data_IF_521527495683
#
_entry.id   IF_521527495683
#
_cell.length_a   1.000
_cell.length_b   1.000
_cell.length_c   1.000
_cell.angle_alpha   90.00
_cell.angle_beta   90.00
_cell.angle_gamma   90.00
#
_symmetry.space_group_name_H-M   'P 1'
#
loop_
_entity.id
_entity.type
_entity.pdbx_description
1 polymer ?
#
# COMPACT_ATOMS: atom_id res chain seq x y z
N UNK A 1 69.77 15.77 26.55
CA UNK A 1 68.62 15.03 26.54
C UNK A 1 67.51 15.55 26.19
N UNK A 2 66.73 15.73 25.12
CA UNK A 2 65.72 16.45 24.32
C UNK A 2 64.82 15.78 24.45
N UNK A 3 63.75 15.27 24.58
CA UNK A 3 62.42 14.46 24.84
C UNK A 3 61.74 15.22 23.46
N UNK A 4 61.49 14.56 22.12
CA UNK A 4 60.60 14.75 21.60
C UNK A 4 59.62 14.43 20.97
N UNK A 5 58.43 15.78 21.38
CA UNK A 5 57.04 15.26 21.39
C UNK A 5 56.58 14.98 19.75
N UNK A 6 56.46 14.07 19.35
CA UNK A 6 55.86 13.46 18.51
C UNK A 6 54.21 13.54 18.36
N UNK A 7 53.49 15.10 18.15
CA UNK A 7 52.24 14.89 18.15
C UNK A 7 51.87 14.43 16.39
N UNK A 8 51.47 12.82 16.92
CA UNK A 8 51.07 12.28 15.84
C UNK A 8 49.61 12.98 15.27
N UNK A 9 49.04 13.50 14.18
CA UNK A 9 48.22 14.18 13.25
C UNK A 9 47.15 12.58 13.11
N UNK A 10 45.99 12.71 13.84
CA UNK A 10 45.26 11.61 13.03
C UNK A 10 44.52 11.51 11.70
N UNK A 11 45.31 11.51 10.74
CA UNK A 11 44.99 11.91 8.88
C UNK A 11 44.93 10.60 8.36
N UNK A 12 44.83 9.43 9.75
CA UNK A 12 44.15 7.92 8.70
C UNK A 12 42.55 7.91 8.03
N UNK A 13 43.25 7.74 6.47
CA UNK A 13 41.43 7.60 6.09
C UNK A 13 41.12 6.19 6.77
N UNK A 14 40.21 6.52 8.05
CA UNK A 14 39.60 5.11 7.91
C UNK A 14 38.63 4.13 7.54
N UNK A 15 38.96 2.73 7.12
CA UNK A 15 38.00 2.42 6.37
C UNK A 15 36.55 2.22 6.68
N UNK A 16 35.10 2.43 5.58
CA UNK A 16 33.68 2.53 6.15
C UNK A 16 33.33 1.47 7.30
N UNK A 17 34.50 0.21 7.47
CA UNK A 17 33.72 -0.70 8.29
C UNK A 17 34.43 -0.87 9.62
N UNK A 18 34.95 0.45 10.10
CA UNK A 18 35.94 0.31 11.18
C UNK A 18 35.18 1.86 12.08
N UNK A 19 33.55 1.87 11.79
CA UNK A 19 32.80 2.33 13.07
C UNK A 19 32.95 1.61 14.43
N UNK A 20 33.10 2.25 15.39
CA UNK A 20 33.09 1.78 17.28
C UNK A 20 31.89 1.14 17.17
N UNK A 21 31.73 0.21 17.71
CA UNK A 21 30.48 -0.40 18.03
C UNK A 21 29.07 0.24 18.84
N UNK A 22 30.12 1.13 19.57
CA UNK A 22 29.35 2.13 20.59
C UNK A 22 29.70 3.34 19.87
N UNK A 23 28.89 4.52 19.29
CA UNK A 23 29.15 5.68 18.89
C UNK A 23 28.66 7.14 20.22
N UNK A 24 29.79 7.55 20.67
CA UNK A 24 29.49 8.62 21.22
C UNK A 24 28.90 9.73 20.14
N UNK A 25 28.05 10.56 20.73
CA UNK A 25 28.22 12.02 19.79
C UNK A 25 28.30 12.99 18.80
N UNK A 26 29.90 12.71 19.92
CA UNK A 26 30.97 13.69 19.10
C UNK A 26 31.72 13.09 18.38
N UNK A 27 31.67 11.78 18.37
CA UNK A 27 32.06 10.92 17.54
C UNK A 27 31.63 10.29 16.15
N UNK A 28 30.17 10.85 16.52
CA UNK A 28 28.93 10.80 15.43
C UNK A 28 28.77 12.08 14.67
N UNK A 29 29.21 13.48 15.02
CA UNK A 29 29.32 14.59 14.59
C UNK A 29 30.84 14.63 13.64
N UNK A 30 32.02 13.90 13.92
CA UNK A 30 33.00 13.88 13.34
C UNK A 30 32.99 13.19 11.97
N UNK A 31 32.38 12.07 12.75
CA UNK A 31 32.61 10.96 10.95
C UNK A 31 31.36 11.73 10.30
N UNK A 32 30.15 12.30 10.61
CA UNK A 32 29.17 13.01 9.72
C UNK A 32 29.92 14.36 8.58
N UNK A 33 30.80 14.56 9.13
CA UNK A 33 31.71 15.29 8.48
C UNK A 33 32.92 15.20 7.61
N UNK A 34 32.96 13.36 7.69
CA UNK A 34 34.15 12.98 6.78
C UNK A 34 34.16 13.38 5.01
N UNK A 35 35.43 14.06 4.52
CA UNK A 35 35.46 13.75 3.29
C UNK A 35 34.84 12.51 2.37
N UNK A 36 34.95 11.46 2.92
CA UNK A 36 34.44 9.95 2.23
C UNK A 36 33.27 9.60 2.86
N UNK A 37 32.33 10.12 1.56
CA UNK A 37 30.86 9.39 1.29
C UNK A 37 30.36 8.26 2.23
N UNK A 38 31.72 7.36 1.63
CA UNK A 38 31.43 5.68 2.70
C UNK A 38 31.52 5.96 3.88
N UNK A 39 31.92 6.66 4.80
CA UNK A 39 32.38 6.49 5.99
C UNK A 39 30.91 7.57 7.03
N UNK A 40 30.68 7.97 5.77
CA UNK A 40 29.26 9.23 6.10
C UNK A 40 27.76 8.14 6.16
N UNK A 41 27.84 7.17 4.57
CA UNK A 41 26.95 6.35 4.82
C UNK A 41 26.69 5.28 5.84
N UNK A 42 27.93 4.28 6.18
CA UNK A 42 28.30 3.76 7.08
C UNK A 42 27.63 4.04 8.64
N UNK A 43 28.10 5.45 8.87
CA UNK A 43 27.60 6.04 9.92
C UNK A 43 26.04 6.39 10.04
N UNK A 44 25.16 6.40 8.83
CA UNK A 44 23.87 7.01 8.64
C UNK A 44 23.52 5.43 8.91
N UNK A 45 24.11 3.96 8.42
CA UNK A 45 23.20 2.90 8.72
C UNK A 45 23.44 2.74 10.20
N UNK A 46 24.31 2.87 11.10
CA UNK A 46 24.63 2.63 12.60
C UNK A 46 23.52 2.97 13.53
N UNK A 47 22.76 1.80 14.34
CA UNK A 47 21.86 1.88 15.08
C UNK A 47 21.79 3.01 15.71
N UNK A 48 23.54 3.36 16.96
CA UNK A 48 23.57 4.31 17.94
C UNK A 48 23.65 5.70 17.24
N UNK A 49 23.16 5.76 15.83
CA UNK A 49 23.20 7.58 15.08
C UNK A 49 22.08 7.95 15.40
N UNK A 50 22.57 9.12 16.21
CA UNK A 50 21.73 10.03 16.71
C UNK A 50 20.53 11.03 15.85
N UNK A 51 19.23 11.26 16.78
CA UNK A 51 18.54 11.68 15.65
C UNK A 51 19.20 13.30 14.60
N UNK A 52 19.66 14.02 15.46
CA UNK A 52 20.07 14.85 14.89
C UNK A 52 21.09 14.83 13.55
N UNK A 53 21.70 13.64 13.98
CA UNK A 53 22.79 13.67 13.39
C UNK A 53 22.47 12.71 11.57
N UNK A 54 21.42 12.73 12.12
CA UNK A 54 20.38 11.49 10.57
C UNK A 54 19.86 13.22 9.61
N UNK A 55 19.54 13.71 10.64
CA UNK A 55 18.63 15.11 10.03
C UNK A 55 19.73 15.80 9.54
N UNK A 56 20.94 16.04 9.69
CA UNK A 56 21.91 16.61 9.07
C UNK A 56 22.60 15.67 8.01
N UNK A 57 22.35 14.19 7.89
CA UNK A 57 22.81 13.69 6.69
C UNK A 57 21.79 13.47 5.08
N UNK A 58 20.57 13.72 6.35
CA UNK A 58 19.81 13.56 5.23
C UNK A 58 19.64 14.88 4.10
N UNK A 59 20.12 15.62 4.35
CA UNK A 59 20.98 16.72 3.44
C UNK A 59 22.15 16.76 2.68
N UNK A 60 22.81 15.45 2.63
CA UNK A 60 23.80 15.05 2.28
C UNK A 60 24.04 14.91 0.68
N UNK A 61 24.99 15.63 -0.15
CA UNK A 61 25.23 16.11 -1.22
C UNK A 61 24.82 14.32 -1.96
N UNK A 62 25.40 13.25 -1.48
CA UNK A 62 25.64 11.71 -1.76
C UNK A 62 24.19 11.10 -1.72
N UNK A 63 23.50 10.28 -2.75
CA UNK A 63 22.77 9.58 -3.12
C UNK A 63 22.74 8.38 -1.99
N UNK A 64 23.96 8.22 -1.68
CA UNK A 64 23.91 6.88 -0.86
C UNK A 64 24.01 7.39 0.73
N UNK A 65 24.29 8.39 0.40
CA UNK A 65 23.98 8.86 2.25
C UNK A 65 22.55 9.18 3.06
N UNK A 66 21.54 9.40 1.90
CA UNK A 66 20.75 9.83 1.90
C UNK A 66 19.70 8.26 2.14
N UNK A 67 20.31 7.55 1.13
CA UNK A 67 19.34 6.61 1.16
C UNK A 67 19.70 5.94 2.22
N UNK A 68 20.95 5.72 2.73
CA UNK A 68 21.09 4.98 4.00
C UNK A 68 20.55 5.77 5.57
N UNK A 69 20.29 6.81 5.21
CA UNK A 69 18.99 7.56 6.02
C UNK A 69 17.61 7.13 6.08
N UNK A 70 17.44 7.29 4.72
CA UNK A 70 16.14 6.45 4.70
C UNK A 70 15.45 5.28 4.83
N UNK A 71 16.76 4.74 5.26
CA UNK A 71 16.13 3.16 5.35
C UNK A 71 16.42 3.18 7.19
N UNK A 72 16.83 4.14 7.86
CA UNK A 72 17.52 3.82 9.11
C UNK A 72 16.30 4.18 9.94
N UNK A 73 16.11 3.46 10.91
CA UNK A 73 14.33 3.29 11.56
C UNK A 73 14.50 4.77 12.67
N UNK A 74 15.91 4.87 13.10
CA UNK A 74 15.53 5.76 14.31
C UNK A 74 16.05 7.66 13.65
N UNK A 75 15.72 7.47 11.89
CA UNK A 75 15.92 8.74 11.55
C UNK A 75 14.85 9.51 11.74
N UNK A 76 14.18 10.66 12.41
CA UNK A 76 13.62 11.63 13.13
C UNK A 76 12.39 12.03 12.20
N UNK A 77 11.00 12.14 12.25
CA UNK A 77 10.37 12.52 11.14
C UNK A 77 10.34 13.45 10.17
N UNK A 78 11.10 14.46 10.65
CA UNK A 78 11.26 16.06 10.29
C UNK A 78 12.14 15.37 8.78
N UNK A 79 13.51 15.02 8.93
CA UNK A 79 14.25 13.90 8.05
C UNK A 79 13.46 13.13 7.03
N UNK A 80 12.69 12.42 7.35
CA UNK A 80 12.19 11.29 6.80
C UNK A 80 10.51 12.59 6.24
N UNK A 81 10.23 13.57 6.45
CA UNK A 81 9.31 14.51 5.21
C UNK A 81 10.32 15.68 4.29
N UNK A 82 11.29 15.22 4.88
CA UNK A 82 12.71 16.16 3.60
C UNK A 82 12.59 14.71 2.57
N UNK A 83 13.40 14.00 3.15
CA UNK A 83 13.39 12.82 1.68
C UNK A 83 12.00 12.13 1.20
N UNK A 84 10.85 12.46 1.56
CA UNK A 84 9.58 12.20 0.32
C UNK A 84 10.15 13.17 -0.85
N UNK A 85 10.79 13.92 -0.66
CA UNK A 85 11.15 15.02 -1.75
C UNK A 85 12.55 14.93 -2.67
N UNK A 86 13.04 13.80 -2.41
CA UNK A 86 14.33 13.06 -2.53
C UNK A 86 14.44 13.38 -4.14
N UNK A 87 15.64 13.80 -5.09
CA UNK A 87 15.56 13.63 -6.41
C UNK A 87 15.69 12.33 -7.12
N UNK A 88 16.15 11.16 -6.05
CA UNK A 88 16.16 9.91 -6.56
C UNK A 88 15.29 9.12 -5.95
N UNK A 89 14.92 8.57 -6.76
CA UNK A 89 13.79 7.29 -7.14
C UNK A 89 13.88 5.88 -5.62
N UNK A 90 14.95 5.79 -6.07
CA UNK A 90 15.35 4.31 -4.81
C UNK A 90 15.04 4.99 -3.32
N UNK A 91 15.51 6.05 -3.69
CA UNK A 91 15.34 7.12 -1.97
C UNK A 91 13.92 6.71 -1.13
N UNK A 92 13.05 7.88 -2.04
CA UNK A 92 11.57 7.69 -1.57
C UNK A 92 10.84 6.31 -1.96
N UNK A 93 11.07 5.59 -2.63
CA UNK A 93 11.02 3.82 -2.59
C UNK A 93 11.41 3.15 -1.04
N UNK A 94 12.84 3.74 -0.95
CA UNK A 94 13.40 2.61 0.17
C UNK A 94 12.65 3.34 1.53
N UNK A 95 12.36 4.84 1.84
CA UNK A 95 11.43 5.66 2.70
C UNK A 95 9.93 5.12 3.16
N UNK A 96 9.35 5.23 1.42
CA UNK A 96 8.09 4.55 1.86
C UNK A 96 7.80 3.33 2.20
N UNK A 97 8.67 2.31 2.57
CA UNK A 97 8.74 0.87 2.74
C UNK A 97 9.43 0.92 3.74
N UNK A 98 9.98 1.80 4.90
CA UNK A 98 10.53 2.38 5.93
C UNK A 98 8.90 2.76 6.57
N UNK A 99 8.45 3.82 6.06
CA UNK A 99 7.48 4.41 7.18
C UNK A 99 6.00 3.52 7.11
N UNK A 100 6.05 3.07 6.08
CA UNK A 100 4.93 2.18 5.99
C UNK A 100 4.69 1.04 7.13
N UNK A 101 5.93 0.31 6.52
CA UNK A 101 6.00 -0.94 7.68
C UNK A 101 6.48 -0.09 9.41
N UNK A 102 6.21 0.81 9.61
CA UNK A 102 6.79 1.48 11.11
C UNK A 102 5.62 2.16 11.28
N UNK A 103 4.34 1.84 10.53
CA UNK A 103 2.85 2.60 10.58
C UNK A 103 2.14 2.00 11.85
N UNK A 104 1.86 0.49 11.52
CA UNK A 104 1.08 -0.53 12.46
C UNK A 104 1.48 0.22 13.63
N UNK A 105 2.64 0.52 14.19
CA UNK A 105 2.96 0.30 15.66
C UNK A 105 3.21 2.49 15.96
N UNK A 106 2.41 3.12 15.00
CA UNK A 106 2.00 4.59 15.66
C UNK A 106 0.56 4.37 16.53
N UNK A 107 0.85 4.79 17.92
CA UNK A 107 0.05 5.38 18.66
C UNK A 107 -0.97 6.35 17.98
N UNK A 108 -2.37 6.71 17.76
CA UNK A 108 -3.28 7.55 17.50
C UNK A 108 -3.51 8.66 17.97
N UNK A 109 -2.49 8.90 19.03
CA UNK A 109 -2.35 10.65 19.01
C UNK A 109 -1.96 11.48 18.18
N UNK A 110 -3.69 11.89 17.75
CA UNK A 110 -3.11 12.63 16.45
C UNK A 110 -2.72 14.58 16.86
N UNK A 111 -2.66 14.67 18.25
CA UNK A 111 -1.67 15.47 18.47
C UNK A 111 -0.42 15.50 18.87
N UNK A 112 0.15 14.65 18.62
CA UNK A 112 1.46 13.74 18.79
C UNK A 112 2.43 14.58 17.21
N UNK A 113 3.38 15.17 17.56
CA UNK A 113 3.93 16.03 16.18
C UNK A 113 4.93 14.71 15.61
N UNK A 114 5.21 13.18 15.86
CA UNK A 114 5.18 12.32 15.39
C UNK A 114 4.40 11.91 14.55
N UNK A 115 3.01 11.54 14.85
CA UNK A 115 1.83 10.92 14.31
C UNK A 115 1.92 12.02 12.95
N UNK A 116 1.91 13.56 13.11
CA UNK A 116 1.38 14.32 12.11
C UNK A 116 2.65 14.55 11.14
N UNK A 117 3.76 14.27 11.58
CA UNK A 117 4.77 14.41 10.45
C UNK A 117 4.36 13.35 9.51
N UNK A 118 4.09 12.06 9.78
CA UNK A 118 4.42 10.96 9.64
C UNK A 118 2.91 10.52 8.40
N UNK A 119 1.65 10.94 9.00
CA UNK A 119 0.93 11.26 8.25
C UNK A 119 1.01 12.30 6.90
N UNK A 120 1.80 13.55 7.16
CA UNK A 120 2.11 14.49 6.25
C UNK A 120 3.04 13.42 5.24
N UNK A 121 4.16 12.43 5.84
CA UNK A 121 5.47 11.76 4.88
C UNK A 121 4.35 10.99 3.85
N UNK A 122 3.39 10.08 4.42
CA UNK A 122 2.73 9.30 3.50
C UNK A 122 1.48 9.69 2.65
N UNK A 123 1.35 10.65 2.77
CA UNK A 123 0.44 11.68 1.72
C UNK A 123 1.17 12.32 0.51
N UNK A 124 2.10 12.91 1.10
CA UNK A 124 3.25 12.91 -0.11
C UNK A 124 3.35 11.36 -0.98
N UNK A 125 3.83 10.68 -0.12
CA UNK A 125 4.32 9.06 -0.89
C UNK A 125 2.84 8.94 -1.63
N UNK A 126 1.78 9.15 -1.32
CA UNK A 126 0.63 8.36 -1.99
C UNK A 126 0.39 9.32 -3.15
N UNK A 127 0.87 10.24 -3.34
CA UNK A 127 0.99 10.53 -4.26
C UNK A 127 2.15 11.19 -5.54
N UNK A 128 3.13 10.50 -5.28
CA UNK A 128 4.63 10.32 -5.64
C UNK A 128 3.94 9.91 -7.42
N UNK A 129 4.97 10.27 -8.41
CA UNK A 129 4.89 10.27 -9.70
C UNK A 129 5.15 8.57 -9.95
N UNK A 130 5.56 8.16 -9.22
CA UNK A 130 6.36 6.46 -9.40
C UNK A 130 5.09 5.93 -8.76
N UNK A 131 4.35 5.13 -9.79
CA UNK A 131 3.87 4.08 -9.35
C UNK A 131 4.41 3.39 -8.03
N UNK A 132 5.66 2.56 -8.28
CA UNK A 132 6.69 1.57 -7.01
C UNK A 132 6.61 2.28 -6.07
N UNK A 133 6.24 3.44 -5.57
CA UNK A 133 6.05 4.42 -4.53
C UNK A 133 5.04 3.98 -4.02
N UNK A 134 3.59 4.57 -4.28
CA UNK A 134 2.45 4.31 -4.37
C UNK A 134 2.26 3.03 -4.02
N UNK A 135 2.58 1.79 -4.71
CA UNK A 135 2.59 0.43 -4.70
C UNK A 135 2.75 -0.22 -2.67
N UNK A 136 3.98 0.47 -3.05
CA UNK A 136 4.55 -0.47 -1.64
C UNK A 136 3.93 0.43 -0.66
N UNK A 137 3.65 1.61 -0.35
CA UNK A 137 2.57 1.88 0.61
C UNK A 137 1.16 1.26 0.11
N UNK A 138 0.38 1.25 -0.57
CA UNK A 138 -0.69 0.14 -0.95
C UNK A 138 -0.51 -1.65 -0.17
N UNK A 139 0.30 -1.92 -0.84
CA UNK A 139 0.39 -3.28 -0.57
C UNK A 139 0.62 -3.46 1.43
N UNK A 140 1.65 -2.32 1.88
CA UNK A 140 1.69 -2.68 3.16
C UNK A 140 0.95 -2.46 4.09
N UNK A 141 0.16 -1.48 3.43
CA UNK A 141 -0.91 -0.65 4.90
C UNK A 141 -2.36 -1.29 4.37
N UNK A 142 -2.46 -2.37 3.42
CA UNK A 142 -3.96 -2.30 2.77
C UNK A 142 -4.77 -3.27 3.61
N UNK A 143 -4.13 -4.18 5.01
CA UNK A 143 -4.99 -4.67 6.41
C UNK A 143 -4.31 -3.78 7.48
N UNK A 144 -4.00 -2.87 7.59
CA UNK A 144 -3.89 -2.30 8.78
C UNK A 144 -4.82 -1.52 8.97
N UNK A 145 -5.43 -1.65 10.31
CA UNK A 145 -6.70 -1.35 10.91
C UNK A 145 -6.54 0.19 11.56
N UNK A 146 -5.44 0.69 11.57
CA UNK A 146 -4.96 1.73 12.22
C UNK A 146 -4.70 2.90 10.75
N UNK A 147 -4.78 2.71 9.95
CA UNK A 147 -3.63 3.45 8.58
C UNK A 147 -4.34 4.49 8.88
N UNK A 148 -3.83 5.80 8.54
CA UNK A 148 -4.50 7.13 8.40
C UNK A 148 -5.62 6.93 7.12
N UNK A 149 -6.75 7.38 7.07
CA UNK A 149 -7.92 7.19 6.62
C UNK A 149 -7.71 8.04 5.57
N UNK A 150 -7.72 9.24 4.83
CA UNK A 150 -7.22 9.77 3.81
C UNK A 150 -5.68 9.33 2.95
N UNK A 151 -5.28 8.92 3.82
CA UNK A 151 -4.00 8.07 2.79
C UNK A 151 -4.48 6.99 1.86
N UNK A 152 -5.41 6.26 3.24
CA UNK A 152 -5.99 4.78 2.03
C UNK A 152 -6.98 5.20 1.50
N UNK A 153 -7.83 6.61 1.23
CA UNK A 153 -8.26 7.15 0.82
C UNK A 153 -7.68 7.39 -0.76
N UNK A 154 -6.55 7.93 -0.60
CA UNK A 154 -5.91 8.61 -1.79
C UNK A 154 -5.85 7.31 -2.81
N UNK A 155 -5.00 6.20 -2.07
CA UNK A 155 -4.31 5.03 -2.39
C UNK A 155 -5.79 4.59 -3.16
N UNK A 156 -7.24 4.38 -3.19
CA UNK A 156 -8.20 3.68 -3.37
C UNK A 156 -8.78 4.71 -4.89
N UNK A 157 -8.27 5.72 -4.65
CA UNK A 157 -8.47 6.48 -6.11
C UNK A 157 -7.53 6.55 -7.13
N UNK A 158 -6.06 5.71 -6.88
CA UNK A 158 -5.17 5.55 -8.01
C UNK A 158 -5.61 5.45 -9.07
N UNK A 159 -5.16 5.92 -10.47
CA UNK A 159 -5.38 5.98 -11.99
C UNK A 159 -4.73 4.22 -11.84
N UNK A 160 -3.77 3.86 -11.06
CA UNK A 160 -3.13 2.55 -11.22
C UNK A 160 -3.65 1.14 -10.43
N UNK A 161 -4.01 0.39 -11.14
CA UNK A 161 -5.18 -0.35 -10.45
C UNK A 161 -4.20 -1.48 -9.02
N UNK A 162 -2.81 -1.54 -9.80
CA UNK A 162 -1.84 -2.34 -9.39
C UNK A 162 -2.05 -1.62 -7.70
N UNK A 163 -2.24 -0.19 -7.32
CA UNK A 163 -2.36 0.50 -6.35
C UNK A 163 -3.29 0.48 -5.59
N UNK A 164 -4.63 0.73 -6.77
CA UNK A 164 -5.61 0.41 -5.81
C UNK A 164 -6.43 -0.48 -5.49
N UNK A 165 -6.20 -1.88 -6.47
CA UNK A 165 -6.99 -2.96 -5.68
C UNK A 165 -6.63 -3.57 -4.73
N UNK A 166 -5.33 -3.84 -4.09
CA UNK A 166 -5.12 -3.74 -2.87
C UNK A 166 -5.39 -3.46 -1.40
N UNK A 167 -6.08 -2.18 -1.95
CA UNK A 167 -6.42 -1.27 -0.67
C UNK A 167 -7.73 -1.19 -0.61
N UNK A 168 -8.69 -1.24 -1.82
CA UNK A 168 -10.05 -1.42 -2.26
C UNK A 168 -10.18 -2.78 -1.39
N UNK A 169 -9.31 -4.13 -2.17
CA UNK A 169 -10.45 -5.45 -1.27
C UNK A 169 -9.88 -5.60 0.01
N UNK A 170 -8.95 -5.29 0.64
CA UNK A 170 -8.61 -5.84 2.04
C UNK A 170 -8.42 -4.70 3.25
N UNK A 171 -8.51 -3.24 2.73
CA UNK A 171 -8.47 -2.18 3.88
C UNK A 171 -9.82 -2.33 4.29
N UNK A 172 -9.60 -2.37 5.78
CA UNK A 172 -10.83 -1.87 6.70
C UNK A 172 -11.32 -0.68 7.35
N UNK A 173 -10.49 0.21 6.82
CA UNK A 173 -10.31 1.30 7.23
C UNK A 173 -11.17 2.00 5.96
N UNK A 174 -11.76 1.65 5.04
CA UNK A 174 -12.60 1.92 3.80
C UNK A 174 -14.07 1.93 4.24
N UNK A 175 -15.24 2.55 4.73
CA UNK A 175 -16.22 2.64 5.14
C UNK A 175 -17.20 1.87 4.14
N UNK A 176 -18.57 1.61 4.25
CA UNK A 176 -19.08 0.81 2.96
C UNK A 176 -19.86 2.49 2.38
N UNK A 177 -20.08 3.71 2.76
CA UNK A 177 -20.09 5.35 2.04
C UNK A 177 -18.56 5.17 1.27
N UNK A 178 -17.75 5.20 1.94
CA UNK A 178 -16.24 5.68 1.01
C UNK A 178 -16.63 4.56 -0.55
N UNK A 179 -16.77 2.62 -0.23
CA UNK A 179 -16.96 2.13 -0.94
C UNK A 179 -17.76 2.11 -2.14
N UNK A 180 -19.65 2.82 -1.75
CA UNK A 180 -20.20 3.45 -2.67
C UNK A 180 -20.25 4.65 -3.85
N UNK A 181 -19.11 5.21 -2.61
CA UNK A 181 -19.14 6.28 -3.13
C UNK A 181 -18.19 6.40 -4.67
N UNK A 182 -17.10 5.40 -4.37
CA UNK A 182 -16.34 4.63 -5.14
C UNK A 182 -16.79 4.41 -6.42
N UNK A 183 -17.91 3.49 -6.15
CA UNK A 183 -18.65 2.36 -7.33
C UNK A 183 -19.31 3.79 -7.83
N UNK A 184 -19.80 4.79 -7.93
CA UNK A 184 -20.52 5.69 -8.20
C UNK A 184 -19.41 6.56 -8.93
N UNK A 185 -18.51 6.86 -8.54
CA UNK A 185 -17.95 7.87 -9.48
C UNK A 185 -16.92 6.99 -10.86
N UNK A 186 -17.44 6.28 -11.05
CA UNK A 186 -17.22 5.41 -12.23
C UNK A 186 -15.05 5.25 -11.88
N UNK A 187 -14.94 4.08 -11.25
CA UNK A 187 -13.37 4.13 -10.84
C UNK A 187 -13.05 3.06 -11.91
N UNK A 188 -11.58 3.11 -12.36
CA UNK A 188 -10.84 2.52 -13.45
C UNK A 188 -11.31 0.97 -13.46
N UNK A 189 -10.75 0.48 -14.45
CA UNK A 189 -11.31 -1.12 -14.90
C UNK A 189 -10.68 -1.83 -13.78
N UNK A 190 -11.49 -2.91 -12.83
CA UNK A 190 -10.73 -3.86 -12.30
C UNK A 190 -11.26 -3.30 -10.96
N UNK A 191 -11.24 -1.95 -10.77
CA UNK A 191 -11.48 -1.62 -9.34
C UNK A 191 -12.72 -2.40 -8.44
N UNK A 192 -14.22 -2.29 -9.26
CA UNK A 192 -15.37 -2.66 -8.68
C UNK A 192 -15.28 -4.37 -8.52
N UNK A 193 -14.27 -4.98 -9.39
CA UNK A 193 -14.17 -6.47 -9.11
C UNK A 193 -12.95 -6.46 -7.80
N UNK A 194 -12.96 -5.67 -7.72
CA UNK A 194 -11.71 -6.02 -6.20
C UNK A 194 -12.20 -5.65 -5.04
N UNK A 195 -13.47 -4.19 -5.13
CA UNK A 195 -14.75 -4.42 -4.32
C UNK A 195 -15.41 -5.68 -4.08
N UNK A 196 -15.73 -6.43 -4.84
CA UNK A 196 -16.41 -7.43 -5.02
C UNK A 196 -16.10 -8.00 -4.49
N UNK A 197 -14.91 -9.08 -4.14
CA UNK A 197 -13.93 -9.84 -3.73
C UNK A 197 -13.73 -9.78 -1.99
N UNK A 198 -14.06 -8.64 -1.60
CA UNK A 198 -13.53 -8.13 -0.03
C UNK A 198 -14.98 -9.10 0.32
N UNK A 199 -14.40 -9.37 1.75
CA UNK A 199 -14.81 -9.98 2.81
C UNK A 199 -16.53 -9.33 3.03
N UNK A 200 -17.71 -10.00 3.02
CA UNK A 200 -19.04 -9.23 3.67
C UNK A 200 -19.28 -8.44 3.14
N UNK A 201 -19.09 -8.23 2.16
CA UNK A 201 -19.67 -7.45 0.82
C UNK A 201 -21.28 -6.91 1.54
N UNK A 202 -21.98 -5.57 1.91
CA UNK A 202 -23.54 -5.65 2.06
C UNK A 202 -24.02 -5.52 0.95
N UNK A 203 -25.44 -5.72 0.83
CA UNK A 203 -26.47 -6.03 0.13
C UNK A 203 -26.79 -4.45 -0.62
N UNK A 204 -26.19 -3.21 -0.06
CA UNK A 204 -25.91 -1.86 -0.70
C UNK A 204 -25.39 -1.74 -1.74
N UNK A 205 -23.75 -2.73 -1.23
CA UNK A 205 -22.61 -2.77 -1.84
C UNK A 205 -23.27 -3.48 -3.56
N UNK A 206 -23.64 -4.28 -3.31
CA UNK A 206 -24.00 -5.45 -3.99
C UNK A 206 -24.66 -4.89 -5.67
N UNK A 207 -25.55 -4.28 -4.46
CA UNK A 207 -26.81 -3.58 -5.87
C UNK A 207 -26.54 -2.58 -6.62
N UNK A 208 -25.33 -1.87 -5.61
CA UNK A 208 -24.78 -0.51 -6.63
C UNK A 208 -23.38 -1.46 -7.65
N UNK A 209 -22.64 -2.51 -7.32
CA UNK A 209 -22.06 -3.00 -8.01
C UNK A 209 -22.90 -4.06 -9.41
N UNK A 210 -23.97 -4.49 -9.68
CA UNK A 210 -24.96 -4.98 -10.44
C UNK A 210 -25.79 -3.67 -10.84
N UNK A 211 -25.91 -2.96 -10.62
CA UNK A 211 -26.46 -1.74 -11.23
C UNK A 211 -24.65 -0.60 -12.13
N UNK A 212 -24.08 -0.95 -11.80
CA UNK A 212 -22.85 -0.70 -12.60
C UNK A 212 -22.95 -1.35 -14.10
N UNK A 213 -23.71 -2.60 -14.38
CA UNK A 213 -23.18 -3.47 -15.60
C UNK A 213 -21.79 -4.07 -15.53
N UNK A 214 -20.98 -3.86 -14.68
CA UNK A 214 -19.78 -4.54 -14.68
C UNK A 214 -19.70 -5.98 -14.97
N UNK A 215 -19.59 -6.61 -15.84
CA UNK A 215 -20.05 -8.01 -15.60
C UNK A 215 -18.60 -9.04 -15.12
N UNK A 216 -17.33 -8.50 -14.97
CA UNK A 216 -16.31 -8.69 -14.06
C UNK A 216 -16.71 -8.84 -12.20
N UNK A 217 -17.19 -7.72 -12.57
CA UNK A 217 -17.19 -7.10 -10.94
C UNK A 217 -18.56 -8.35 -10.40
N UNK A 218 -19.23 -8.55 -11.36
CA UNK A 218 -20.75 -9.09 -10.60
C UNK A 218 -20.29 -10.51 -10.84
N UNK A 219 -19.46 -11.34 -12.03
CA UNK A 219 -18.59 -12.45 -11.99
C UNK A 219 -18.12 -12.81 -10.33
N UNK A 220 -17.39 -11.85 -9.91
CA UNK A 220 -16.37 -11.67 -8.69
C UNK A 220 -17.45 -11.49 -7.26
N UNK A 221 -17.97 -10.89 -7.60
CA UNK A 221 -19.41 -10.54 -6.36
C UNK A 221 -20.32 -12.09 -6.75
N UNK A 222 -20.66 -13.06 -7.20
CA UNK A 222 -21.47 -14.20 -7.63
C UNK A 222 -20.06 -15.24 -6.79
N UNK A 223 -19.01 -15.70 -7.05
CA UNK A 223 -18.43 -16.08 -6.51
C UNK A 223 -17.80 -15.92 -4.98
N UNK A 224 -17.87 -14.70 -4.38
CA UNK A 224 -18.02 -14.35 -2.88
C UNK A 224 -19.19 -14.70 -2.32
N UNK A 225 -18.64 -15.99 -1.52
CA UNK A 225 -19.32 -16.63 -0.81
C UNK A 225 -20.01 -15.59 1.03
N UNK A 226 -19.35 -14.83 0.93
CA UNK A 226 -19.42 -14.05 1.85
C UNK A 226 -20.44 -12.95 1.97
N UNK A 227 -20.44 -12.43 -0.04
CA UNK A 227 -21.47 -11.34 -0.51
C UNK A 227 -22.88 -11.23 -0.21
N UNK A 228 -23.44 -10.46 0.33
CA UNK A 228 -24.77 -10.09 0.99
C UNK A 228 -25.81 -10.14 -0.79
N UNK A 229 -26.23 -10.39 -0.89
CA UNK A 229 -27.06 -10.24 -2.58
C UNK A 229 -28.62 -10.60 -2.34
N UNK A 230 -29.22 -9.53 -2.17
CA UNK A 230 -30.61 -9.31 -1.92
C UNK A 230 -31.82 -10.35 -3.02
N UNK A 231 -32.80 -10.54 -2.89
CA UNK A 231 -33.85 -11.29 -4.06
C UNK A 231 -33.75 -10.11 -4.49
N UNK A 232 -34.17 -9.07 -4.59
CA UNK A 232 -34.12 -8.29 -6.16
C UNK A 232 -33.05 -7.99 -6.63
N UNK A 233 -31.89 -8.11 -6.12
CA UNK A 233 -30.62 -7.94 -6.70
C UNK A 233 -30.62 -9.09 -7.60
N UNK A 234 -30.63 -10.13 -6.70
CA UNK A 234 -30.21 -11.54 -7.72
C UNK A 234 -31.26 -11.57 -8.52
N UNK A 235 -32.50 -11.21 -9.03
CA UNK A 235 -33.33 -11.36 -9.74
C UNK A 235 -32.51 -10.75 -11.23
N UNK A 236 -32.45 -9.38 -10.92
CA UNK A 236 -31.32 -8.55 -11.62
C UNK A 236 -30.80 -9.20 -12.43
N UNK A 237 -29.74 -9.90 -11.96
CA UNK A 237 -28.72 -10.67 -12.30
C UNK A 237 -29.21 -11.90 -13.27
N UNK A 238 -30.25 -12.50 -12.50
CA UNK A 238 -30.63 -13.46 -13.21
C UNK A 238 -31.30 -13.87 -14.78
N UNK A 239 -32.14 -12.42 -14.82
CA UNK A 239 -32.70 -11.42 -16.23
C UNK A 239 -31.44 -11.41 -17.27
N UNK A 240 -30.06 -10.90 -16.93
CA UNK A 240 -29.40 -11.10 -17.64
C UNK A 240 -28.15 -12.35 -18.21
N UNK A 241 -28.32 -13.21 -17.37
CA UNK A 241 -27.33 -14.58 -16.34
C UNK A 241 -27.36 -15.48 -17.94
N UNK A 242 -28.65 -15.53 -18.73
CA UNK A 242 -28.71 -16.30 -20.00
C UNK A 242 -28.12 -15.76 -20.85
N UNK A 243 -27.44 -14.38 -21.09
CA UNK A 243 -26.47 -14.08 -22.00
C UNK A 243 -25.31 -14.17 -21.46
N UNK A 244 -24.46 -14.29 -20.21
CA UNK A 244 -23.28 -14.25 -19.46
C UNK A 244 -23.00 -15.51 -18.94
N UNK A 245 -21.97 -15.86 -20.35
CA UNK A 245 -21.79 -17.34 -19.11
C UNK A 245 -20.70 -17.46 -18.36
N UNK A 246 -19.84 -16.50 -17.95
CA UNK A 246 -18.87 -16.71 -16.62
C UNK A 246 -19.68 -16.60 -16.06
N UNK A 247 -21.09 -16.04 -15.74
CA UNK A 247 -21.94 -16.09 -14.33
C UNK A 247 -22.69 -17.38 -14.08
N UNK A 248 -22.66 -18.76 -14.83
CA UNK A 248 -23.17 -19.49 -14.98
C UNK A 248 -22.71 -20.93 -13.53
N UNK A 249 -21.56 -20.71 -13.22
CA UNK A 249 -20.83 -21.37 -12.81
C UNK A 249 -20.51 -21.32 -11.05
N UNK A 250 -20.54 -19.39 -10.84
CA UNK A 250 -20.87 -19.08 -9.81
C UNK A 250 -22.26 -18.99 -9.50
N UNK A 251 -23.15 -18.64 -10.28
CA UNK A 251 -24.66 -18.80 -9.94
C UNK A 251 -25.40 -20.30 -9.35
N UNK A 252 -24.64 -21.67 -9.75
CA UNK A 252 -24.96 -22.99 -9.15
C UNK A 252 -24.32 -22.97 -8.15
N UNK A 253 -23.13 -22.41 -8.00
CA UNK A 253 -22.12 -22.50 -6.79
C UNK A 253 -22.86 -21.66 -5.23
N UNK A 254 -23.55 -21.00 -5.49
CA UNK A 254 -24.23 -19.66 -4.57
C UNK A 254 -24.88 -20.91 -3.54
N UNK A 255 -24.17 -20.62 -2.23
CA UNK A 255 -25.11 -20.70 -1.14
C UNK A 255 -26.52 -19.67 -1.00
N UNK A 256 -27.82 -21.12 -0.46
CA UNK A 256 -28.80 -20.11 -0.12
C UNK A 256 -29.52 -19.78 -1.18
N UNK A 257 -29.76 -20.37 -2.51
CA UNK A 257 -30.81 -19.80 -2.95
C UNK A 257 -32.35 -20.43 -2.92
N UNK A 258 -33.02 -19.25 -3.37
CA UNK A 258 -34.55 -19.76 -3.45
C UNK A 258 -34.54 -21.15 -4.64
N UNK A 259 -36.16 -21.64 -3.56
CA UNK A 259 -36.34 -22.24 -5.15
C UNK A 259 -36.67 -21.87 -6.62
N UNK A 260 -37.30 -20.34 -6.45
CA UNK A 260 -37.72 -19.52 -7.66
C UNK A 260 -36.35 -19.66 -8.51
N UNK A 261 -34.89 -19.09 -7.91
CA UNK A 261 -33.84 -18.77 -8.62
C UNK A 261 -32.98 -19.78 -8.97
N UNK A 262 -33.00 -21.15 -8.35
CA UNK A 262 -32.64 -22.59 -8.56
C UNK A 262 -33.28 -22.84 -10.15
N UNK A 263 -34.72 -22.64 -10.12
CA UNK A 263 -35.31 -23.02 -11.52
C UNK A 263 -34.90 -22.48 -12.49
N UNK A 264 -34.88 -20.89 -12.68
CA UNK A 264 -34.18 -20.22 -13.17
C UNK A 264 -32.87 -20.62 -13.82
N UNK A 265 -32.13 -20.83 -13.03
CA UNK A 265 -30.19 -21.14 -13.26
C UNK A 265 -30.59 -22.51 -14.50
N UNK A 266 -31.35 -23.61 -13.79
CA UNK A 266 -31.45 -24.87 -14.18
C UNK A 266 -31.91 -24.70 -15.59
N UNK A 267 -32.53 -23.62 -15.56
CA UNK A 267 -33.39 -23.52 -16.86
C UNK A 267 -32.25 -22.82 -18.40
N UNK A 268 -31.35 -22.00 -18.08
CA UNK A 268 -30.76 -21.46 -19.25
C UNK A 268 -29.46 -21.86 -18.70
N UNK A 269 -29.06 -22.73 -17.98
CA UNK A 269 -27.46 -23.53 -17.85
C UNK A 269 -27.79 -25.01 -18.67
N UNK A 270 -29.22 -25.57 -18.33
CA UNK A 270 -29.51 -26.84 -19.48
C UNK A 270 -29.26 -26.17 -20.88
N UNK A 271 -30.03 -25.19 -21.15
CA UNK A 271 -30.11 -24.88 -22.62
C UNK A 271 -28.55 -24.81 -23.35
N UNK A 272 -27.78 -23.75 -22.60
CA UNK A 272 -26.22 -23.78 -23.39
C UNK A 272 -25.42 -25.07 -22.72
N UNK A 273 -25.75 -25.86 -21.83
CA UNK A 273 -25.13 -27.22 -22.11
C UNK A 273 -25.51 -27.86 -23.62
N UNK A 274 -26.72 -28.00 -23.85
CA UNK A 274 -27.65 -28.59 -25.07
C UNK A 274 -27.07 -27.71 -26.00
N UNK A 275 -26.74 -26.95 -26.38
CA UNK A 275 -25.78 -25.81 -27.55
C UNK A 275 -24.78 -26.01 -27.85
N UNK A 276 -23.78 -26.36 -26.28
CA UNK A 276 -22.46 -26.63 -26.84
C UNK A 276 -22.26 -27.87 -27.21
N UNK A 277 -23.32 -28.85 -27.16
CA UNK A 277 -23.24 -30.62 -27.33
C UNK A 277 -23.47 -30.43 -28.85
N UNK A 278 -24.72 -29.99 -29.20
CA UNK A 278 -24.79 -29.53 -30.75
C UNK A 278 -23.88 -28.74 -31.71
N UNK A 279 -23.17 -28.16 -31.25
CA UNK A 279 -22.08 -27.12 -32.09
C UNK A 279 -20.83 -28.29 -32.08
N UNK A 280 -20.67 -29.71 -31.52
CA UNK A 280 -19.84 -30.52 -31.52
C UNK A 280 -19.88 -31.89 -32.58
N UNK A 281 -21.27 -31.52 -32.76
CA UNK A 281 -21.89 -33.00 -33.41
C UNK A 281 -21.69 -32.44 -34.97
#
# INVERSE_FOLDING_TARGET
MSAQNTTSRPGGRLPAHALPERLSYEQAREFARSEDPAVRAALARHPDTQPEVLYFLAEDSEPEVRRAVARNDQTPRQADLLLTKDGEDGIRTDLAAKIARLTPDLQEDQRSTVYRLTVQALEVLAEDQLVNVRRILADTLKDVAHAPARVIRMLAHDSDLTVAEPVLQFSPVLTDDDLLSIIRSGPIQGALAAISRRDGVVGDLSEAIVQSGDELAIAALLDNRSAQIREETLDIILDKAPGVESWHEPLVMRPRLSAKAGRRIASFVAMHLLDKLQQRI
#
